data_IF_425350282471
#
_entry.id   IF_425350282471
#
_cell.length_a   1.000
_cell.length_b   1.000
_cell.length_c   1.000
_cell.angle_alpha   90.00
_cell.angle_beta   90.00
_cell.angle_gamma   90.00
#
_symmetry.space_group_name_H-M   'P 1'
#
loop_
_entity.id
_entity.type
_entity.pdbx_description
1 polymer ?
#
# COMPACT_ATOMS: atom_id res chain seq x y z
N UNK A 1 -30.49 -4.05 -16.94
CA UNK A 1 -30.35 -3.37 -15.42
C UNK A 1 -30.38 -5.03 -13.89
N UNK A 2 -28.86 -4.78 -13.54
CA UNK A 2 -29.35 -4.97 -11.96
C UNK A 2 -27.67 -5.17 -11.73
N UNK A 3 -26.45 -3.99 -11.10
CA UNK A 3 -25.60 -3.91 -10.36
C UNK A 3 -25.51 -4.98 -9.57
N UNK A 4 -24.70 -5.72 -9.52
CA UNK A 4 -23.72 -6.52 -8.66
C UNK A 4 -22.67 -6.14 -8.16
N UNK A 5 -22.90 -5.41 -6.77
CA UNK A 5 -22.44 -4.53 -6.21
C UNK A 5 -21.89 -5.14 -5.00
N UNK A 6 -21.25 -5.59 -4.31
CA UNK A 6 -20.73 -6.41 -3.38
C UNK A 6 -19.34 -5.92 -2.66
N UNK A 7 -19.82 -5.14 -1.77
CA UNK A 7 -18.43 -4.26 -0.55
C UNK A 7 -18.28 -5.08 0.31
N UNK A 8 -16.87 -6.23 0.15
CA UNK A 8 -16.74 -7.01 1.22
C UNK A 8 -15.54 -6.21 2.10
N UNK A 9 -16.55 -5.85 2.86
CA UNK A 9 -15.43 -4.83 4.17
C UNK A 9 -15.99 -6.45 5.11
N UNK A 10 -14.62 -7.16 5.20
CA UNK A 10 -14.55 -7.90 6.80
C UNK A 10 -13.43 -7.42 7.18
N UNK A 11 -13.72 -6.52 7.83
CA UNK A 11 -13.16 -6.59 8.81
C UNK A 11 -12.58 -7.34 9.94
N UNK A 12 -11.28 -8.34 10.15
CA UNK A 12 -11.25 -9.24 11.32
C UNK A 12 -10.01 -9.23 12.21
N UNK A 13 -10.16 -8.21 13.33
CA UNK A 13 -9.54 -8.40 14.34
C UNK A 13 -9.60 -9.33 14.97
N UNK A 14 -8.15 -10.30 14.63
CA UNK A 14 -7.84 -11.16 15.69
C UNK A 14 -6.00 -10.87 16.65
N UNK A 15 -6.56 -10.71 17.68
CA UNK A 15 -5.92 -10.24 18.67
C UNK A 15 -5.06 -11.25 18.67
N UNK A 16 -3.21 -11.42 18.62
CA UNK A 16 -2.39 -11.49 20.02
C UNK A 16 -1.46 -13.03 19.49
N UNK A 17 -0.67 -13.38 19.10
CA UNK A 17 0.56 -13.78 19.13
C UNK A 17 1.74 -12.47 18.82
N UNK A 18 2.69 -12.35 19.71
CA UNK A 18 3.90 -11.23 18.09
C UNK A 18 4.48 -12.80 17.79
N UNK A 19 3.85 -13.23 17.22
CA UNK A 19 4.29 -14.05 15.94
C UNK A 19 4.10 -12.83 14.64
N UNK A 20 5.74 -13.46 14.21
CA UNK A 20 6.17 -12.86 12.51
C UNK A 20 5.25 -12.33 11.71
N UNK A 21 3.96 -12.93 11.61
CA UNK A 21 3.17 -12.36 10.32
C UNK A 21 2.74 -10.80 11.07
N UNK A 22 2.59 -10.38 12.20
CA UNK A 22 2.34 -9.35 12.93
C UNK A 22 3.06 -7.65 12.12
N UNK A 23 4.54 -8.62 12.34
CA UNK A 23 5.63 -7.84 11.86
C UNK A 23 5.51 -7.45 10.18
N UNK A 24 5.00 -8.93 9.20
CA UNK A 24 5.21 -8.54 8.35
C UNK A 24 3.71 -7.91 7.71
N UNK A 25 2.56 -8.02 8.58
CA UNK A 25 1.45 -7.14 8.35
C UNK A 25 1.24 -5.67 8.69
N UNK A 26 2.07 -5.31 9.33
CA UNK A 26 2.40 -3.99 9.94
C UNK A 26 3.48 -3.16 8.86
N UNK A 27 4.41 -3.76 8.65
CA UNK A 27 5.22 -4.10 7.28
C UNK A 27 4.53 -3.93 6.04
N UNK A 28 3.42 -4.52 5.86
CA UNK A 28 2.07 -4.33 4.62
C UNK A 28 0.86 -3.07 4.69
N UNK A 29 0.81 -3.15 6.02
CA UNK A 29 -0.18 -1.80 6.42
C UNK A 29 0.57 -0.72 5.87
N UNK A 30 1.97 -0.63 6.41
CA UNK A 30 2.61 0.75 6.41
C UNK A 30 2.87 1.07 5.04
N UNK A 31 3.17 0.08 4.12
CA UNK A 31 3.40 0.13 2.64
C UNK A 31 1.67 0.25 1.70
N UNK A 32 0.96 0.02 2.08
CA UNK A 32 -0.33 0.24 2.19
C UNK A 32 -0.90 1.88 2.69
N UNK A 33 -0.61 2.23 3.29
CA UNK A 33 -0.97 3.97 4.05
C UNK A 33 0.27 4.59 3.07
N UNK A 34 1.21 4.49 3.23
CA UNK A 34 2.27 5.07 1.96
C UNK A 34 1.58 5.14 0.02
N UNK A 35 1.24 3.71 0.19
CA UNK A 35 0.62 4.01 -1.28
C UNK A 35 -0.17 4.66 -1.27
N UNK A 36 -1.54 4.67 -0.10
CA UNK A 36 -2.80 5.38 -0.39
C UNK A 36 -2.23 7.37 0.12
N UNK A 37 -1.71 7.58 0.58
CA UNK A 37 -1.18 8.76 0.82
C UNK A 37 -0.59 9.43 -0.56
N UNK A 38 0.01 8.23 -1.15
CA UNK A 38 0.89 9.39 -2.16
C UNK A 38 0.14 9.00 -3.73
N UNK A 39 -1.08 7.94 -3.82
CA UNK A 39 -1.98 7.98 -4.39
C UNK A 39 -2.96 9.46 -4.32
N UNK A 40 -3.14 9.89 -3.35
CA UNK A 40 -4.26 10.84 -2.88
C UNK A 40 -3.25 12.02 -3.24
N UNK A 41 -1.89 12.60 -3.25
CA UNK A 41 -1.18 13.63 -3.31
C UNK A 41 -0.93 13.31 -4.99
N UNK A 42 -1.27 12.32 -5.64
CA UNK A 42 -1.09 12.11 -7.57
C UNK A 42 -2.62 12.62 -8.05
N UNK A 43 -3.65 12.00 -7.20
CA UNK A 43 -4.82 13.11 -7.38
C UNK A 43 -5.07 14.17 -7.22
N UNK A 44 -4.69 14.86 -6.44
CA UNK A 44 -4.76 16.05 -5.71
C UNK A 44 -4.13 16.85 -6.79
N UNK A 45 -3.00 16.48 -7.80
CA UNK A 45 -2.31 17.02 -8.81
C UNK A 45 -3.41 17.41 -9.92
N UNK A 46 -4.29 16.28 -9.92
CA UNK A 46 -5.76 16.11 -11.40
C UNK A 46 -4.44 15.60 -12.46
N UNK A 47 -3.76 15.30 -12.46
CA UNK A 47 -2.85 15.37 -13.56
C UNK A 47 -2.94 14.11 -14.08
N UNK A 48 -3.09 12.80 -13.22
CA UNK A 48 -2.95 11.37 -13.44
C UNK A 48 -4.70 10.63 -13.39
N UNK A 49 -5.16 10.23 -14.30
CA UNK A 49 -6.55 9.00 -14.14
C UNK A 49 -6.08 7.66 -12.79
N UNK A 50 -7.21 8.00 -12.05
CA UNK A 50 -6.89 7.14 -11.00
C UNK A 50 -6.21 5.83 -11.39
N UNK A 51 -6.08 4.95 -12.20
CA UNK A 51 -5.28 3.52 -12.79
C UNK A 51 -4.10 3.72 -12.69
N UNK A 52 -4.02 4.97 -13.67
CA UNK A 52 -2.34 5.52 -13.46
C UNK A 52 -1.54 5.84 -12.38
N UNK A 53 -2.52 6.92 -11.43
CA UNK A 53 -2.13 7.40 -10.83
C UNK A 53 -1.74 5.96 -9.25
N UNK A 54 -2.52 5.12 -9.25
CA UNK A 54 -2.37 4.13 -8.31
C UNK A 54 -1.18 3.09 -8.95
N UNK A 55 -0.80 3.06 -9.88
CA UNK A 55 0.06 2.25 -10.23
C UNK A 55 1.80 3.10 -10.09
N UNK A 56 1.32 3.98 -10.33
CA UNK A 56 2.57 4.89 -9.93
C UNK A 56 2.88 5.30 -8.73
N UNK A 57 1.93 5.57 -8.02
CA UNK A 57 1.67 5.11 -6.53
C UNK A 57 2.42 4.18 -5.71
N UNK A 58 2.24 3.03 -6.34
CA UNK A 58 2.63 1.08 -6.12
C UNK A 58 4.20 1.75 -6.30
N UNK A 59 4.26 1.52 -7.72
CA UNK A 59 5.74 1.91 -8.47
C UNK A 59 6.56 2.75 -7.23
N UNK A 60 6.08 3.64 -6.92
CA UNK A 60 7.09 5.04 -6.14
C UNK A 60 7.69 3.98 -4.83
N UNK A 61 6.53 3.29 -4.27
CA UNK A 61 6.60 3.02 -2.84
C UNK A 61 7.42 1.75 -2.70
N UNK A 62 7.00 1.08 -3.45
CA UNK A 62 7.98 -0.42 -3.76
C UNK A 62 9.35 -0.22 -4.13
N UNK A 63 9.58 0.75 -5.12
CA UNK A 63 10.96 0.93 -5.63
C UNK A 63 11.60 1.89 -4.37
N UNK A 64 11.08 2.45 -3.74
CA UNK A 64 11.38 3.13 -2.03
C UNK A 64 12.10 2.15 -1.58
N UNK A 65 11.00 1.27 -1.24
CA UNK A 65 11.29 0.16 -0.21
C UNK A 65 12.51 -1.02 -0.91
N UNK A 66 12.71 -1.08 -2.13
CA UNK A 66 13.76 -1.76 -3.05
C UNK A 66 14.77 -0.99 -3.11
N UNK A 67 15.29 0.22 -3.37
CA UNK A 67 16.38 1.12 -3.00
C UNK A 67 17.04 1.25 -1.89
N UNK A 68 15.68 1.61 -0.90
CA UNK A 68 16.07 1.15 0.32
C UNK A 68 17.32 0.04 1.01
N UNK A 69 16.23 -1.06 0.31
CA UNK A 69 17.16 -2.36 0.62
C UNK A 69 18.28 -2.05 0.32
N UNK A 70 18.58 -1.91 -0.68
CA UNK A 70 19.82 -1.99 -1.58
C UNK A 70 21.03 -0.71 -1.00
N UNK A 71 20.62 0.57 -0.70
CA UNK A 71 21.48 1.49 0.06
C UNK A 71 21.81 1.17 1.93
N UNK A 72 21.70 -0.63 1.75
CA UNK A 72 22.33 -0.61 2.84
C UNK A 72 23.43 -1.47 2.48
N UNK A 73 24.64 -0.89 2.46
CA UNK A 73 25.91 -1.28 2.21
C UNK A 73 26.66 -2.62 3.40
N UNK A 74 25.71 -4.10 3.17
CA UNK A 74 26.64 -4.59 4.08
C UNK A 74 27.97 -4.53 4.40
N UNK A 75 28.48 -4.51 5.20
CA UNK A 75 30.03 -3.87 5.78
C UNK A 75 30.68 -5.32 5.35
#
# INVERSE_FOLDING_TARGET
MSDQTEPLATGEKVKSSVSVPDLLGDARNKVQEEISREFAAIMATGTLRASEAAALATKRVTQRYGHLNVAMPQG
#
